data_IF_927054707137
#
_entry.id   IF_927054707137
#
_cell.length_a   1.000
_cell.length_b   1.000
_cell.length_c   1.000
_cell.angle_alpha   90.00
_cell.angle_beta   90.00
_cell.angle_gamma   90.00
#
_symmetry.space_group_name_H-M   'P 1'
#
loop_
_entity.id
_entity.type
_entity.pdbx_description
1 polymer ?
#
# COMPACT_ATOMS: atom_id res chain seq x y z
N UNK A 1 18.99 13.50 -18.98
CA UNK A 1 18.79 13.34 -17.61
C UNK A 1 18.14 11.91 -17.02
N UNK A 2 18.17 11.14 -17.71
CA UNK A 2 17.37 9.88 -17.03
C UNK A 2 18.74 8.41 -16.95
N UNK A 3 19.65 8.77 -17.23
CA UNK A 3 20.58 7.62 -17.19
C UNK A 3 21.07 7.27 -16.02
N UNK A 4 20.91 8.57 -14.77
CA UNK A 4 21.45 8.68 -13.48
C UNK A 4 21.40 7.90 -12.44
N UNK A 5 20.02 7.30 -12.56
CA UNK A 5 19.20 6.84 -11.47
C UNK A 5 19.16 5.31 -11.97
N UNK A 6 19.73 4.52 -12.91
CA UNK A 6 19.69 3.08 -13.15
C UNK A 6 20.10 2.26 -12.08
N UNK A 7 20.63 2.41 -11.26
CA UNK A 7 21.15 1.84 -9.84
C UNK A 7 19.99 1.77 -8.99
N UNK A 8 19.37 3.12 -8.73
CA UNK A 8 18.48 2.91 -7.70
C UNK A 8 17.74 1.88 -7.17
N UNK A 9 17.04 1.04 -8.48
CA UNK A 9 16.14 0.25 -7.63
C UNK A 9 16.64 -1.01 -7.00
N UNK A 10 17.95 -1.01 -7.65
CA UNK A 10 18.51 -2.83 -6.82
C UNK A 10 19.56 -1.86 -5.52
N UNK A 11 19.63 -0.83 -5.67
CA UNK A 11 20.19 -0.17 -4.02
C UNK A 11 19.06 -0.23 -3.01
N UNK A 12 17.82 0.06 -3.32
CA UNK A 12 16.65 0.34 -2.78
C UNK A 12 16.36 -1.28 -2.78
N UNK A 13 16.76 -2.59 -3.00
CA UNK A 13 15.93 -3.72 -2.74
C UNK A 13 17.24 -3.84 -1.95
N UNK A 14 18.56 -3.85 -2.04
CA UNK A 14 19.30 -4.72 -1.47
C UNK A 14 19.45 -3.76 0.12
N UNK A 15 19.02 -2.63 -0.30
CA UNK A 15 18.63 -1.88 1.46
C UNK A 15 17.59 -2.32 2.32
N UNK A 16 16.61 -2.32 1.44
CA UNK A 16 15.21 -3.48 2.14
C UNK A 16 15.50 -4.91 2.48
N UNK A 17 16.54 -5.30 2.07
CA UNK A 17 17.02 -6.72 2.66
C UNK A 17 17.32 -6.50 4.19
N UNK A 18 18.84 -5.30 4.07
CA UNK A 18 19.03 -5.13 5.34
C UNK A 18 18.46 -4.69 6.40
N UNK A 19 16.97 -3.44 6.08
CA UNK A 19 16.01 -2.96 6.51
C UNK A 19 15.62 -4.61 7.62
N UNK A 20 14.40 -5.64 6.65
CA UNK A 20 14.21 -6.31 7.29
C UNK A 20 14.63 -7.07 8.13
N UNK A 21 16.24 -7.13 7.73
CA UNK A 21 16.99 -7.83 9.13
C UNK A 21 17.03 -7.02 10.39
N UNK A 22 17.35 -5.96 10.10
CA UNK A 22 17.23 -4.60 10.72
C UNK A 22 16.11 -4.82 12.02
N UNK A 23 15.18 -4.70 11.19
CA UNK A 23 14.05 -4.84 11.92
C UNK A 23 13.40 -6.18 12.85
N UNK A 24 13.98 -7.16 12.21
CA UNK A 24 13.85 -8.93 13.54
C UNK A 24 14.90 -8.43 14.36
N UNK A 25 16.35 -8.20 14.02
CA UNK A 25 17.09 -7.88 14.93
C UNK A 25 16.68 -6.68 16.10
N UNK A 26 15.79 -5.60 15.86
CA UNK A 26 15.06 -4.52 16.71
C UNK A 26 14.15 -5.33 17.42
N UNK A 27 13.27 -6.75 17.65
CA UNK A 27 12.23 -7.14 17.90
C UNK A 27 12.93 -7.52 19.14
N UNK A 28 12.10 -7.49 20.25
CA UNK A 28 11.86 -7.94 21.79
C UNK A 28 11.82 -9.24 22.24
N UNK A 29 11.45 -9.97 21.46
CA UNK A 29 11.38 -11.01 20.84
C UNK A 29 11.52 -11.57 19.60
N UNK A 30 13.08 -11.90 19.33
CA UNK A 30 14.13 -11.99 18.83
C UNK A 30 14.30 -13.33 18.06
N UNK A 31 13.86 -13.73 16.93
CA UNK A 31 13.98 -15.15 16.56
C UNK A 31 14.94 -15.30 15.61
N UNK A 32 15.98 -14.69 15.44
CA UNK A 32 17.37 -14.91 14.63
C UNK A 32 18.03 -15.72 14.15
N UNK A 33 17.88 -17.12 14.39
CA UNK A 33 17.96 -18.56 14.39
C UNK A 33 17.10 -18.90 13.53
N UNK A 34 15.75 -18.91 13.30
CA UNK A 34 14.86 -19.26 11.93
C UNK A 34 14.34 -18.34 11.54
N UNK A 35 15.03 -17.27 11.39
CA UNK A 35 14.80 -16.31 10.39
C UNK A 35 15.16 -16.43 8.54
N UNK A 36 14.79 -16.20 8.35
CA UNK A 36 14.78 -16.12 6.91
C UNK A 36 15.72 -15.01 6.09
N UNK A 37 17.17 -15.27 5.71
CA UNK A 37 17.86 -14.39 5.30
C UNK A 37 17.88 -14.52 4.29
N UNK A 38 17.23 -13.07 3.60
CA UNK A 38 17.10 -12.97 2.46
C UNK A 38 17.97 -11.53 1.95
N UNK A 39 18.94 -11.43 2.57
CA UNK A 39 20.18 -10.63 2.56
C UNK A 39 21.17 -10.45 1.35
N UNK A 40 21.66 -10.12 0.35
CA UNK A 40 22.45 -10.02 -0.95
C UNK A 40 23.88 -10.47 0.15
N UNK A 41 24.54 -11.84 -0.68
CA UNK A 41 25.93 -12.29 -0.17
C UNK A 41 26.79 -12.32 -1.22
N UNK A 42 26.18 -12.08 -2.53
CA UNK A 42 27.02 -11.80 -3.63
C UNK A 42 26.55 -10.84 -4.68
N UNK A 43 27.23 -9.91 -5.49
CA UNK A 43 26.89 -9.43 -6.54
C UNK A 43 27.17 -9.70 -7.95
N UNK A 44 26.94 -10.40 -8.67
CA UNK A 44 27.78 -11.27 -10.42
C UNK A 44 27.62 -9.63 -11.29
N UNK A 45 28.55 -8.57 -11.41
CA UNK A 45 28.01 -7.71 -12.06
C UNK A 45 28.60 -8.37 -13.66
N UNK A 46 27.87 -7.75 -14.83
CA UNK A 46 28.11 -8.37 -16.25
C UNK A 46 28.39 -7.26 -16.75
N UNK A 47 29.68 -7.26 -17.16
CA UNK A 47 30.21 -6.33 -17.71
C UNK A 47 30.21 -6.51 -18.83
N UNK A 48 29.85 -5.82 -20.28
CA UNK A 48 29.97 -6.03 -21.29
C UNK A 48 31.32 -6.58 -22.45
N UNK A 49 31.37 -7.22 -23.20
CA UNK A 49 32.50 -7.53 -23.94
C UNK A 49 33.11 -6.74 -24.98
N UNK A 50 33.19 -4.96 -24.52
CA UNK A 50 33.64 -4.34 -25.49
C UNK A 50 34.77 -4.32 -26.16
N UNK A 51 36.06 -4.67 -25.32
CA UNK A 51 37.49 -5.05 -25.64
C UNK A 51 38.32 -4.16 -25.39
N UNK A 52 37.27 -2.42 -24.84
CA UNK A 52 37.77 -1.01 -24.62
C UNK A 52 37.98 -1.19 -23.02
N UNK A 53 37.51 -0.14 -22.70
CA UNK A 53 37.23 0.39 -21.44
C UNK A 53 36.07 -0.44 -20.56
N UNK A 54 35.42 0.11 -19.53
CA UNK A 54 34.35 0.21 -18.81
C UNK A 54 33.33 1.24 -19.22
N UNK A 55 32.57 1.17 -19.10
CA UNK A 55 31.93 2.31 -19.67
C UNK A 55 31.46 2.92 -18.15
N UNK A 56 30.99 4.20 -18.37
CA UNK A 56 31.12 5.23 -17.29
C UNK A 56 29.77 4.96 -16.44
N UNK A 57 29.16 4.39 -17.05
CA UNK A 57 27.74 3.99 -16.35
C UNK A 57 28.03 2.92 -15.51
N UNK A 58 28.77 1.62 -15.68
CA UNK A 58 29.12 0.62 -14.92
C UNK A 58 29.62 1.18 -13.63
N UNK A 59 30.78 2.26 -14.08
CA UNK A 59 31.79 2.96 -13.45
C UNK A 59 30.93 3.25 -11.65
N UNK A 60 29.79 4.08 -12.18
CA UNK A 60 29.20 4.69 -11.14
C UNK A 60 28.14 3.85 -10.62
N UNK A 61 27.84 2.46 -11.44
CA UNK A 61 26.83 1.59 -10.66
C UNK A 61 27.89 0.77 -9.50
N UNK A 62 28.91 0.53 -9.92
CA UNK A 62 29.66 -0.15 -9.30
C UNK A 62 29.99 0.65 -7.46
N UNK A 63 30.16 2.03 -7.89
CA UNK A 63 31.00 2.50 -7.18
C UNK A 63 29.82 3.27 -6.01
N UNK A 64 28.05 2.72 -6.14
CA UNK A 64 27.65 2.85 -5.53
C UNK A 64 27.38 1.44 -4.81
N UNK A 65 27.30 0.43 -5.73
CA UNK A 65 26.95 -0.64 -4.81
C UNK A 65 28.89 -1.21 -3.64
N UNK A 66 29.85 -1.02 -4.26
CA UNK A 66 30.80 -1.29 -3.34
C UNK A 66 31.09 -1.76 -1.62
N UNK A 67 30.42 -0.60 -1.04
CA UNK A 67 29.83 -0.54 0.48
C UNK A 67 28.44 -1.30 0.53
N UNK A 68 27.68 -2.10 -0.29
CA UNK A 68 26.59 -2.60 0.55
C UNK A 68 26.80 -3.82 0.15
N UNK A 69 27.39 -4.37 -0.89
CA UNK A 69 27.15 -5.86 -1.72
C UNK A 69 29.21 -6.25 -2.12
N UNK A 70 29.28 -7.21 -1.75
CA UNK A 70 30.07 -8.45 -2.45
C UNK A 70 30.37 -8.21 -3.98
N UNK A 71 30.70 -7.06 -4.50
CA UNK A 71 30.65 -6.84 -6.05
C UNK A 71 31.84 -7.79 -6.81
N UNK A 72 31.15 -9.21 -7.59
CA UNK A 72 32.20 -10.19 -8.39
C UNK A 72 31.86 -9.65 -10.11
N UNK A 73 33.29 -9.04 -10.12
CA UNK A 73 33.04 -8.34 -11.98
C UNK A 73 33.57 -9.25 -12.95
N UNK A 74 32.64 -9.75 -14.10
CA UNK A 74 32.66 -10.82 -14.68
C UNK A 74 32.47 -10.35 -16.25
N UNK A 75 33.33 -10.68 -17.03
CA UNK A 75 33.13 -10.63 -18.53
C UNK A 75 32.20 -11.25 -19.12
N UNK A 76 30.77 -10.90 -19.95
CA UNK A 76 29.45 -11.43 -19.98
C UNK A 76 30.12 -11.85 -21.43
N UNK A 77 29.85 -13.15 -22.11
CA UNK A 77 29.66 -13.12 -24.01
C UNK A 77 31.31 -13.64 -23.88
N UNK A 78 32.29 -14.10 -22.88
CA UNK A 78 33.43 -13.46 -23.40
C UNK A 78 34.15 -14.41 -24.89
N UNK A 79 32.85 -15.30 -25.41
CA UNK A 79 33.41 -16.14 -26.84
C UNK A 79 33.16 -15.06 -27.90
N UNK A 80 32.97 -13.95 -27.99
CA UNK A 80 33.14 -12.61 -28.57
C UNK A 80 34.48 -11.56 -28.69
N UNK A 81 35.73 -12.44 -28.04
CA UNK A 81 36.68 -11.41 -27.23
C UNK A 81 37.73 -12.88 -27.97
N UNK A 82 38.63 -12.39 -28.44
CA UNK A 82 39.90 -13.30 -28.72
C UNK A 82 41.05 -13.23 -27.34
N UNK A 83 41.43 -14.60 -26.61
CA UNK A 83 42.26 -14.92 -25.59
C UNK A 83 43.77 -13.55 -25.33
N UNK A 84 43.96 -12.71 -26.60
CA UNK A 84 44.96 -11.79 -26.63
C UNK A 84 43.94 -10.21 -26.24
N UNK A 85 43.05 -10.44 -26.90
CA UNK A 85 42.61 -9.11 -26.35
C UNK A 85 41.49 -9.35 -24.87
N UNK A 86 41.21 -10.24 -24.62
CA UNK A 86 40.59 -10.36 -23.33
C UNK A 86 41.72 -10.36 -22.35
N UNK A 87 43.15 -10.46 -22.57
CA UNK A 87 44.31 -10.69 -21.55
C UNK A 87 44.36 -8.70 -21.26
N UNK A 88 44.20 -8.25 -22.44
CA UNK A 88 44.49 -6.97 -22.38
C UNK A 88 43.12 -6.27 -21.52
N UNK A 89 41.82 -6.41 -22.05
CA UNK A 89 40.89 -5.93 -21.40
C UNK A 89 40.66 -6.26 -20.02
N UNK A 90 41.33 -7.88 -19.40
CA UNK A 90 40.95 -7.92 -18.14
C UNK A 90 41.77 -6.67 -16.98
N UNK A 91 43.28 -6.33 -17.68
CA UNK A 91 43.93 -5.51 -17.10
C UNK A 91 43.42 -4.31 -17.14
N UNK A 92 42.81 -4.02 -17.90
CA UNK A 92 42.25 -2.16 -18.59
C UNK A 92 41.15 -2.64 -17.15
N UNK A 93 40.22 -3.22 -17.48
CA UNK A 93 39.02 -3.09 -16.38
C UNK A 93 39.91 -2.84 -15.02
N UNK A 94 40.29 -4.23 -14.70
CA UNK A 94 41.21 -4.08 -13.09
C UNK A 94 42.00 -2.56 -12.76
N UNK A 95 42.59 -1.93 -14.05
CA UNK A 95 43.26 -0.51 -13.39
C UNK A 95 42.25 0.71 -13.07
N UNK A 96 41.39 0.48 -14.11
CA UNK A 96 39.79 1.06 -14.00
C UNK A 96 39.10 0.79 -13.11
N UNK A 97 39.07 0.24 -12.54
CA UNK A 97 38.52 0.23 -10.71
C UNK A 97 39.47 0.72 -9.73
N UNK A 98 40.46 -0.13 -9.61
CA UNK A 98 41.47 0.75 -8.62
C UNK A 98 41.70 2.24 -8.86
N UNK A 99 41.91 2.62 -10.28
CA UNK A 99 41.98 4.14 -9.88
C UNK A 99 40.90 4.93 -9.92
N UNK A 100 39.61 4.30 -10.00
CA UNK A 100 38.07 5.21 -9.09
C UNK A 100 37.89 4.74 -7.66
N UNK A 101 38.83 3.75 -7.24
CA UNK A 101 38.74 3.49 -5.87
C UNK A 101 37.61 2.56 -5.64
N UNK A 102 36.92 1.93 -6.53
CA UNK A 102 35.80 0.88 -6.36
C UNK A 102 36.31 -0.69 -6.18
N UNK A 103 35.41 -0.80 -4.68
CA UNK A 103 36.19 -1.87 -3.76
C UNK A 103 35.32 -2.79 -4.32
N UNK A 104 35.72 -3.84 -5.26
CA UNK A 104 35.15 -5.47 -5.90
C UNK A 104 35.53 -6.34 -4.46
N UNK A 105 35.27 -7.35 -4.19
CA UNK A 105 35.69 -8.75 -3.06
C UNK A 105 36.56 -9.49 -3.81
N UNK A 106 37.17 -9.58 -3.07
CA UNK A 106 38.64 -9.87 -3.10
C UNK A 106 38.71 -11.62 -1.80
N UNK A 107 38.97 -12.22 -2.57
CA UNK A 107 38.99 -13.24 -1.68
C UNK A 107 40.20 -13.55 -0.79
N UNK A 108 39.92 -14.05 0.89
CA UNK A 108 40.57 -14.09 1.57
C UNK A 108 41.31 -15.08 1.15
N UNK A 109 43.16 -14.21 1.65
CA UNK A 109 44.24 -15.31 1.94
C UNK A 109 44.73 -15.83 3.25
N UNK A 110 44.16 -15.08 3.95
CA UNK A 110 44.25 -15.28 5.83
C UNK A 110 44.42 -16.87 5.97
N UNK A 111 43.88 -17.99 5.24
CA UNK A 111 44.19 -19.06 5.65
C UNK A 111 44.64 -20.26 4.82
N UNK A 112 45.97 -20.18 5.23
CA UNK A 112 47.25 -20.86 4.47
C UNK A 112 46.74 -22.38 3.51
N UNK A 113 45.85 -22.58 4.06
CA UNK A 113 45.10 -23.67 3.58
C UNK A 113 44.41 -23.91 2.24
N UNK A 114 43.91 -22.36 1.79
CA UNK A 114 43.36 -22.32 0.85
C UNK A 114 43.33 -20.74 -0.22
N UNK A 115 44.78 -20.03 0.87
CA UNK A 115 45.49 -18.62 0.39
C UNK A 115 45.93 -19.27 -1.07
N UNK A 116 46.54 -20.60 -1.34
CA UNK A 116 47.22 -20.31 -3.00
C UNK A 116 46.21 -20.50 -4.01
N UNK A 117 44.99 -21.15 -3.56
CA UNK A 117 43.79 -21.26 -4.27
C UNK A 117 43.34 -19.75 -4.66
N UNK A 118 42.86 -19.32 -3.45
CA UNK A 118 42.36 -18.26 -3.79
C UNK A 118 43.55 -16.88 -4.05
N UNK A 119 44.79 -17.25 -3.93
CA UNK A 119 45.22 -15.92 -5.05
C UNK A 119 45.61 -16.13 -6.14
N UNK A 120 44.92 -17.39 -6.42
CA UNK A 120 45.30 -17.88 -8.12
C UNK A 120 44.00 -17.40 -8.95
N UNK A 121 42.27 -17.07 -7.74
CA UNK A 121 41.04 -16.48 -7.86
C UNK A 121 41.14 -15.29 -8.23
N UNK A 122 42.00 -14.57 -7.34
CA UNK A 122 41.92 -13.37 -6.97
C UNK A 122 42.61 -12.85 -8.33
N UNK A 123 43.60 -13.31 -8.85
CA UNK A 123 44.06 -13.19 -9.94
C UNK A 123 43.57 -13.61 -11.63
N UNK A 124 42.50 -14.16 -11.42
CA UNK A 124 41.29 -14.54 -12.87
C UNK A 124 40.64 -13.76 -13.13
N UNK A 125 40.20 -12.80 -12.00
CA UNK A 125 39.39 -11.41 -11.87
C UNK A 125 39.70 -10.38 -12.76
N UNK A 126 38.28 -10.13 -13.46
CA UNK A 126 37.46 -10.16 -13.44
C UNK A 126 37.28 -11.49 -14.64
N UNK A 127 36.38 -12.21 -14.05
CA UNK A 127 35.95 -13.90 -14.69
C UNK A 127 35.71 -13.48 -16.46
N UNK A 128 36.33 -14.43 -17.14
CA UNK A 128 35.66 -14.33 -18.66
C UNK A 128 34.56 -16.07 -18.69
N UNK A 129 33.43 -15.58 -18.83
CA UNK A 129 31.96 -16.36 -18.60
C UNK A 129 31.47 -16.66 -19.84
N UNK A 130 31.49 -17.77 -20.40
CA UNK A 130 30.27 -18.18 -21.48
C UNK A 130 29.26 -19.17 -20.69
N UNK A 131 27.90 -18.77 -21.06
CA UNK A 131 26.35 -18.83 -20.86
C UNK A 131 26.18 -20.14 -21.68
N UNK A 132 25.39 -21.43 -21.60
CA UNK A 132 24.60 -21.86 -22.47
C UNK A 132 23.41 -22.82 -22.02
N UNK A 133 22.81 -23.00 -21.88
CA UNK A 133 21.61 -24.23 -21.59
C UNK A 133 21.42 -25.40 -22.51
N UNK A 134 22.27 -25.30 -23.75
CA UNK A 134 22.11 -26.38 -24.80
C UNK A 134 23.54 -27.01 -24.66
N UNK A 135 22.97 -28.44 -24.67
CA UNK A 135 24.34 -29.21 -24.42
C UNK A 135 24.37 -30.12 -25.68
N UNK A 136 25.51 -30.51 -26.54
CA UNK A 136 26.06 -31.46 -27.58
C UNK A 136 26.90 -31.99 -27.47
N UNK A 137 26.89 -32.80 -28.41
CA UNK A 137 27.67 -34.20 -28.38
C UNK A 137 28.74 -33.86 -28.49
N UNK A 138 30.17 -34.31 -27.76
CA UNK A 138 31.47 -33.59 -28.14
C UNK A 138 32.33 -34.89 -27.82
N UNK A 139 32.42 -35.45 -28.52
CA UNK A 139 33.21 -36.61 -28.36
C UNK A 139 32.14 -38.07 -27.46
N UNK A 140 32.42 -38.33 -26.99
CA UNK A 140 31.58 -39.51 -26.28
C UNK A 140 30.53 -39.00 -24.86
N UNK A 141 30.61 -37.16 -24.39
CA UNK A 141 29.81 -36.80 -23.64
C UNK A 141 29.03 -35.69 -24.26
N UNK A 142 27.91 -35.58 -23.68
CA UNK A 142 27.13 -34.55 -23.92
C UNK A 142 27.92 -33.34 -22.87
N UNK A 143 27.87 -32.16 -23.25
CA UNK A 143 28.74 -31.39 -22.53
C UNK A 143 27.56 -29.78 -23.19
N UNK A 144 27.56 -29.01 -21.86
CA UNK A 144 27.36 -27.77 -22.02
C UNK A 144 27.82 -26.58 -22.94
N UNK A 145 27.55 -26.20 -24.31
CA UNK A 145 28.20 -25.64 -25.38
C UNK A 145 27.48 -24.78 -25.84
N UNK A 146 28.03 -23.65 -26.91
CA UNK A 146 28.10 -23.07 -28.09
C UNK A 146 27.74 -23.54 -29.36
N UNK A 147 27.72 -23.76 -29.98
CA UNK A 147 27.49 -23.99 -31.48
C UNK A 147 27.60 -22.81 -32.24
N UNK A 148 29.25 -22.78 -32.76
CA UNK A 148 29.10 -22.03 -33.57
C UNK A 148 29.25 -22.30 -35.68
N UNK A 149 29.01 -21.59 -36.88
CA UNK A 149 29.52 -22.84 -37.93
C UNK A 149 31.07 -22.95 -37.67
N UNK A 150 32.02 -22.55 -36.96
CA UNK A 150 33.41 -22.36 -37.12
C UNK A 150 33.39 -23.33 -35.77
N UNK A 151 33.03 -23.89 -35.04
CA UNK A 151 33.12 -24.93 -33.78
C UNK A 151 32.41 -24.53 -32.85
N UNK A 152 32.62 -25.49 -31.73
CA UNK A 152 31.66 -25.87 -30.47
C UNK A 152 32.45 -25.06 -29.30
N UNK A 153 32.07 -23.83 -28.60
CA UNK A 153 32.49 -23.45 -27.22
C UNK A 153 31.78 -24.36 -26.24
N UNK A 154 32.55 -25.27 -25.40
CA UNK A 154 32.45 -25.49 -24.66
C UNK A 154 32.47 -24.88 -23.05
N UNK A 155 31.57 -24.99 -22.47
CA UNK A 155 31.12 -24.18 -20.90
C UNK A 155 32.53 -24.21 -19.89
N UNK A 156 31.95 -26.16 -19.84
CA UNK A 156 32.89 -26.18 -18.75
C UNK A 156 34.22 -26.57 -18.79
N UNK A 157 35.06 -26.35 -19.85
CA UNK A 157 36.28 -26.15 -20.66
C UNK A 157 36.95 -24.97 -20.22
N UNK A 158 38.01 -25.07 -19.10
CA UNK A 158 38.59 -24.18 -18.57
C UNK A 158 40.23 -23.78 -19.66
N UNK A 159 40.42 -23.94 -20.64
CA UNK A 159 40.65 -23.39 -21.59
C UNK A 159 39.97 -22.55 -22.85
N UNK A 160 38.53 -22.61 -22.85
CA UNK A 160 37.47 -21.51 -23.46
C UNK A 160 37.02 -20.84 -22.50
N UNK A 161 36.52 -20.99 -21.34
CA UNK A 161 35.72 -19.97 -20.57
C UNK A 161 36.49 -19.74 -18.70
N UNK A 162 36.24 -19.24 -18.30
CA UNK A 162 36.77 -18.93 -16.81
C UNK A 162 35.37 -19.48 -15.60
N UNK A 163 34.32 -20.46 -16.77
CA UNK A 163 33.12 -20.24 -15.97
C UNK A 163 33.13 -21.69 -14.59
N UNK A 164 34.36 -22.83 -14.81
CA UNK A 164 34.99 -23.42 -13.42
C UNK A 164 34.74 -22.89 -12.84
N UNK A 165 36.25 -22.09 -13.17
CA UNK A 165 36.98 -21.03 -11.75
C UNK A 165 35.64 -20.58 -10.83
N UNK A 166 34.52 -19.54 -11.81
CA UNK A 166 33.66 -18.95 -10.78
C UNK A 166 32.65 -19.93 -10.13
N UNK A 167 32.24 -21.22 -10.74
CA UNK A 167 31.37 -22.04 -10.13
C UNK A 167 32.20 -22.37 -8.72
N UNK A 168 33.33 -23.24 -8.50
CA UNK A 168 33.73 -23.06 -7.67
C UNK A 168 33.90 -22.75 -6.69
N UNK A 169 34.69 -21.18 -7.36
CA UNK A 169 34.49 -20.24 -6.05
C UNK A 169 33.36 -20.13 -5.32
N UNK A 170 31.85 -19.66 -6.09
CA UNK A 170 30.77 -18.92 -5.73
C UNK A 170 30.41 -19.93 -4.21
N UNK A 171 30.46 -21.35 -5.10
CA UNK A 171 29.85 -21.84 -3.83
C UNK A 171 30.18 -23.70 -3.29
N UNK A 172 31.73 -23.27 -3.50
CA UNK A 172 32.33 -24.82 -2.63
C UNK A 172 33.30 -24.17 -2.12
N UNK A 173 33.95 -23.07 -1.79
CA UNK A 173 35.15 -22.25 -0.88
C UNK A 173 34.83 -21.14 -0.51
N UNK A 174 33.74 -19.85 -0.88
CA UNK A 174 33.76 -18.98 -0.19
C UNK A 174 32.28 -18.51 0.27
N UNK A 175 31.55 -19.55 -0.32
CA UNK A 175 30.07 -19.08 0.34
C UNK A 175 30.03 -18.32 1.68
N UNK A 176 31.02 -19.06 2.77
CA UNK A 176 30.54 -18.75 3.75
C UNK A 176 31.31 -17.37 4.39
N UNK A 177 32.30 -17.10 3.80
CA UNK A 177 33.14 -15.81 3.89
C UNK A 177 32.41 -14.77 3.11
N UNK A 178 31.69 -15.17 1.60
CA UNK A 178 30.64 -14.07 1.52
C UNK A 178 29.52 -13.88 2.41
N UNK A 179 29.08 -14.42 3.26
CA UNK A 179 27.96 -14.62 4.06
C UNK A 179 28.80 -13.45 5.72
N UNK A 180 29.57 -14.26 5.52
CA UNK A 180 30.40 -13.07 6.31
C UNK A 180 30.51 -11.96 6.52
N UNK A 181 31.31 -11.40 5.49
CA UNK A 181 31.98 -10.21 4.92
C UNK A 181 30.21 -9.47 4.60
N UNK A 182 29.42 -10.18 4.22
CA UNK A 182 28.09 -9.29 3.94
C UNK A 182 27.43 -8.80 5.60
N UNK A 183 27.46 -9.74 6.47
CA UNK A 183 27.37 -9.49 7.26
C UNK A 183 28.00 -8.43 8.55
N UNK A 184 29.49 -8.41 8.19
CA UNK A 184 30.28 -8.24 9.52
C UNK A 184 30.66 -6.31 9.26
N UNK A 185 30.34 -6.29 7.93
CA UNK A 185 31.06 -5.09 7.12
C UNK A 185 29.96 -4.56 6.29
N UNK A 186 29.08 -5.24 5.27
CA UNK A 186 27.90 -4.17 4.57
C UNK A 186 26.79 -4.31 5.73
N UNK A 187 26.04 -5.25 6.05
CA UNK A 187 25.28 -4.93 6.73
C UNK A 187 25.60 -4.03 8.53
N UNK A 188 26.80 -4.38 8.80
CA UNK A 188 26.95 -3.32 10.16
C UNK A 188 27.21 -1.78 9.51
N UNK A 189 27.75 -1.57 8.59
CA UNK A 189 28.27 -0.26 8.07
C UNK A 189 26.17 0.24 7.62
N UNK A 190 25.12 -0.63 7.12
CA UNK A 190 23.87 0.13 6.95
C UNK A 190 23.23 0.04 8.13
N UNK A 191 23.41 -0.72 9.40
CA UNK A 191 22.79 -0.86 10.63
C UNK A 191 23.84 0.40 11.43
N UNK A 192 24.64 0.37 11.63
CA UNK A 192 25.31 2.07 11.92
C UNK A 192 24.37 3.19 11.32
N UNK A 193 24.74 3.09 10.42
CA UNK A 193 24.01 4.65 9.55
C UNK A 193 22.57 4.63 9.88
N UNK A 194 21.79 3.43 10.07
CA UNK A 194 20.49 3.61 10.77
C UNK A 194 19.72 4.20 12.27
N UNK A 195 20.82 3.08 12.68
CA UNK A 195 20.64 3.47 14.28
C UNK A 195 21.21 4.65 14.47
N UNK A 196 22.36 5.66 13.71
CA UNK A 196 22.78 7.05 14.02
C UNK A 196 21.49 8.07 13.63
N UNK A 197 20.67 8.09 12.29
CA UNK A 197 19.85 8.15 11.68
C UNK A 197 18.19 8.37 12.68
N UNK A 198 18.09 7.18 13.51
CA UNK A 198 17.20 6.86 14.41
C UNK A 198 17.16 7.68 15.68
N UNK A 199 18.45 8.24 15.74
CA UNK A 199 19.23 9.01 17.34
C UNK A 199 20.22 8.51 18.16
N UNK A 200 20.16 7.00 17.86
CA UNK A 200 21.27 6.22 18.54
C UNK A 200 22.72 6.91 18.08
N UNK A 201 23.26 8.00 18.42
CA UNK A 201 24.54 8.58 18.71
C UNK A 201 25.69 8.33 19.85
N UNK A 202 26.63 7.73 19.67
CA UNK A 202 27.54 7.26 20.31
C UNK A 202 28.15 8.61 20.78
N UNK A 203 27.25 9.45 21.78
CA UNK A 203 28.30 10.31 22.23
C UNK A 203 28.76 10.66 23.64
N UNK A 204 29.99 10.74 23.69
CA UNK A 204 31.03 10.58 24.85
C UNK A 204 31.00 9.14 26.01
N UNK A 205 32.05 9.06 26.15
CA UNK A 205 32.58 8.12 27.31
C UNK A 205 31.80 8.28 28.79
N UNK A 206 31.43 9.52 28.86
CA UNK A 206 30.88 9.78 30.29
C UNK A 206 29.12 9.37 30.18
N UNK A 207 28.22 9.35 29.14
CA UNK A 207 27.17 9.55 28.99
C UNK A 207 26.48 8.29 29.02
N UNK A 208 25.66 7.90 30.15
CA UNK A 208 25.27 6.56 30.37
C UNK A 208 24.76 5.70 29.24
N UNK A 209 24.47 4.57 28.73
CA UNK A 209 24.25 3.80 27.55
C UNK A 209 22.66 3.96 27.77
N UNK A 210 22.47 4.80 26.55
CA UNK A 210 21.10 5.39 26.56
C UNK A 210 20.87 3.83 25.84
N UNK A 211 19.55 3.71 26.47
CA UNK A 211 18.92 2.69 26.80
C UNK A 211 17.71 2.13 25.58
N UNK A 212 18.39 1.29 24.65
CA UNK A 212 17.48 1.14 23.85
C UNK A 212 15.78 1.16 24.04
N UNK A 213 15.81 0.13 25.29
CA UNK A 213 14.51 0.37 26.35
C UNK A 213 13.45 1.75 25.53
N UNK A 214 14.40 2.60 26.19
CA UNK A 214 13.58 4.23 26.59
C UNK A 214 13.60 4.82 25.13
N UNK A 215 14.34 4.78 23.80
CA UNK A 215 13.75 4.98 22.92
C UNK A 215 13.05 4.32 21.96
N UNK A 216 12.60 3.29 22.53
CA UNK A 216 11.17 2.61 22.33
C UNK A 216 9.91 2.62 22.89
N UNK A 217 10.20 3.18 24.19
CA UNK A 217 9.37 3.66 25.29
C UNK A 217 8.56 4.84 24.56
N UNK A 218 9.96 5.62 24.16
CA UNK A 218 9.64 7.28 23.57
C UNK A 218 8.82 6.79 22.03
N UNK A 219 9.21 6.62 21.45
CA UNK A 219 8.45 6.14 20.40
C UNK A 219 7.28 5.29 20.10
N UNK A 220 6.69 4.63 21.19
CA UNK A 220 5.69 4.01 21.77
C UNK A 220 4.56 4.55 22.50
N UNK A 221 5.27 5.80 23.44
CA UNK A 221 4.49 7.19 24.03
C UNK A 221 4.05 7.84 22.57
N UNK A 222 4.82 8.31 21.66
CA UNK A 222 4.76 9.35 20.30
C UNK A 222 3.58 8.06 19.57
N UNK A 223 3.65 7.14 19.47
CA UNK A 223 2.12 6.77 18.61
C UNK A 223 1.42 6.99 18.83
N UNK A 224 1.40 6.07 20.80
CA UNK A 224 -0.09 6.36 21.36
C UNK A 224 -0.57 8.14 20.87
N UNK A 225 0.52 8.68 21.39
CA UNK A 225 -0.15 10.19 21.36
C UNK A 225 -0.91 10.62 20.37
N UNK A 226 -0.48 9.91 18.95
CA UNK A 226 -1.01 10.17 17.44
C UNK A 226 -1.91 9.26 17.78
N UNK A 227 -2.33 8.16 18.18
CA UNK A 227 -3.94 7.18 17.98
C UNK A 227 -4.84 7.85 19.12
N UNK A 228 -4.50 9.02 20.10
CA UNK A 228 -5.01 9.72 20.99
C UNK A 228 -5.56 10.73 20.05
N UNK A 229 -4.59 11.73 19.72
CA UNK A 229 -5.00 12.95 18.57
C UNK A 229 -6.24 12.16 17.44
N UNK A 230 -5.76 11.16 16.71
CA UNK A 230 -6.92 10.99 15.62
C UNK A 230 -7.95 10.37 16.42
N UNK A 231 -8.64 9.95 17.22
CA UNK A 231 -9.41 9.33 18.69
C UNK A 231 -10.20 10.83 18.97
N UNK A 232 -9.27 11.88 19.09
CA UNK A 232 -9.80 13.25 19.66
C UNK A 232 -10.72 13.98 18.42
N UNK A 233 -9.63 13.91 17.07
CA UNK A 233 -10.34 14.32 16.09
C UNK A 233 -11.92 13.61 15.38
N UNK A 234 -11.61 12.12 15.48
CA UNK A 234 -12.51 11.60 15.43
C UNK A 234 -13.99 11.68 15.91
N UNK A 235 -13.86 12.15 17.24
CA UNK A 235 -14.85 12.18 18.24
C UNK A 235 -15.33 13.41 18.69
N UNK A 236 -14.62 14.93 18.18
CA UNK A 236 -14.67 15.80 17.32
C UNK A 236 -15.69 16.24 16.45
N UNK A 237 -15.41 15.32 15.39
CA UNK A 237 -16.36 14.96 14.21
C UNK A 237 -17.80 14.49 14.31
N UNK A 238 -17.26 13.56 15.17
CA UNK A 238 -18.71 12.81 15.64
C UNK A 238 -19.61 13.99 16.73
N UNK A 239 -19.23 15.07 17.35
CA UNK A 239 -19.80 15.79 18.56
C UNK A 239 -20.27 16.98 17.32
N UNK A 240 -19.73 17.23 16.16
CA UNK A 240 -19.86 18.49 15.06
C UNK A 240 -21.09 18.40 14.37
N UNK A 241 -20.79 16.78 13.66
CA UNK A 241 -22.19 15.91 13.21
C UNK A 241 -23.48 16.00 14.03
N UNK A 242 -23.19 15.70 15.36
CA UNK A 242 -24.49 15.22 16.21
C UNK A 242 -25.01 17.17 16.18
N UNK A 243 -24.33 17.88 16.67
CA UNK A 243 -25.21 19.55 16.79
C UNK A 243 -25.67 19.78 15.75
N UNK A 244 -24.94 19.50 14.53
CA UNK A 244 -25.41 19.89 12.96
C UNK A 244 -26.84 18.97 12.70
N UNK A 245 -26.95 17.48 13.01
CA UNK A 245 -28.14 17.06 12.79
C UNK A 245 -28.90 17.55 13.86
N UNK A 246 -28.83 17.72 15.22
CA UNK A 246 -29.42 17.99 16.07
C UNK A 246 -30.33 19.84 15.76
N UNK A 247 -29.59 20.38 15.54
CA UNK A 247 -29.84 21.43 14.48
C UNK A 247 -31.50 21.44 13.27
N UNK A 248 -30.82 20.78 12.74
CA UNK A 248 -31.43 20.00 10.99
C UNK A 248 -33.31 19.92 11.73
N UNK A 249 -32.94 18.84 12.93
CA UNK A 249 -34.00 18.31 13.34
C UNK A 249 -34.94 19.58 14.68
N UNK A 250 -34.46 20.14 15.09
CA UNK A 250 -35.20 21.05 15.55
C UNK A 250 -35.87 22.61 14.36
N UNK A 251 -35.02 22.76 13.72
CA UNK A 251 -35.80 23.38 12.32
C UNK A 251 -36.88 22.84 11.87
N UNK A 252 -36.44 21.40 11.41
CA UNK A 252 -37.61 20.42 10.97
C UNK A 252 -39.20 20.27 11.83
N UNK A 253 -39.08 19.98 13.33
CA UNK A 253 -39.31 20.69 14.35
C UNK A 253 -40.21 21.48 14.76
N UNK A 254 -39.56 22.59 14.08
CA UNK A 254 -40.14 24.24 13.96
C UNK A 254 -40.96 24.34 12.82
N UNK A 255 -40.63 23.87 11.57
CA UNK A 255 -41.49 23.69 10.51
C UNK A 255 -43.55 23.13 11.06
N UNK A 256 -42.54 22.34 11.57
CA UNK A 256 -44.02 21.40 11.73
C UNK A 256 -44.73 21.81 12.66
N UNK A 257 -43.79 22.65 13.46
CA UNK A 257 -45.12 23.22 14.44
C UNK A 257 -45.95 24.24 13.37
N UNK A 258 -45.21 24.77 13.31
CA UNK A 258 -45.68 25.94 12.25
C UNK A 258 -46.78 25.70 11.00
N UNK A 259 -46.83 25.02 10.58
CA UNK A 259 -48.19 23.95 9.63
C UNK A 259 -49.11 22.69 10.39
N UNK A 260 -48.56 22.54 11.19
CA UNK A 260 -49.68 22.05 12.60
C UNK A 260 -50.41 23.26 12.99
N UNK A 261 -50.17 24.58 13.19
CA UNK A 261 -50.75 25.94 13.63
C UNK A 261 -51.75 26.41 12.13
N UNK A 262 -50.90 26.24 11.16
CA UNK A 262 -51.47 26.61 10.19
C UNK A 262 -52.79 25.57 9.72
N UNK A 263 -52.53 23.97 9.59
CA UNK A 263 -53.70 23.39 9.33
C UNK A 263 -55.04 24.06 10.57
N UNK A 264 -54.29 24.02 11.88
CA UNK A 264 -55.74 23.94 12.99
C UNK A 264 -56.09 25.02 12.38
N UNK A 265 -55.88 26.83 12.24
CA UNK A 265 -56.29 27.80 11.84
C UNK A 265 -57.42 27.47 10.57
N UNK A 266 -56.60 26.49 9.99
CA UNK A 266 -57.42 26.41 8.53
C UNK A 266 -58.92 25.80 8.72
N UNK A 267 -58.82 24.41 9.24
CA UNK A 267 -59.55 23.95 10.01
C UNK A 267 -60.95 24.71 11.05
N UNK A 268 -60.35 25.42 11.90
CA UNK A 268 -61.37 25.82 12.56
C UNK A 268 -62.11 27.15 11.70
N UNK A 269 -61.73 27.57 10.67
CA UNK A 269 -62.46 28.75 9.63
C UNK A 269 -63.31 27.80 8.76
N UNK A 270 -62.50 26.71 8.48
CA UNK A 270 -64.29 25.77 7.81
C UNK A 270 -64.83 25.00 8.95
N UNK A 271 -64.74 24.84 9.66
CA UNK A 271 -65.69 24.37 10.83
C UNK A 271 -66.54 25.26 11.24
N UNK A 272 -66.09 26.84 11.23
CA UNK A 272 -67.36 28.37 11.75
C UNK A 272 -67.59 28.28 10.03
N UNK A 273 -66.96 28.16 8.81
CA UNK A 273 -68.22 28.06 7.47
C UNK A 273 -69.34 27.01 7.82
N UNK A 274 -68.86 25.86 8.18
CA UNK A 274 -69.80 24.73 8.41
C UNK A 274 -70.46 24.72 9.07
N UNK A 275 -70.64 25.46 10.50
CA UNK A 275 -71.63 25.85 10.95
C UNK A 275 -72.59 27.23 11.11
N UNK A 276 -71.61 27.88 10.27
CA UNK A 276 -72.79 28.99 9.75
C UNK A 276 -73.67 28.95 8.39
N UNK A 277 -73.44 27.59 7.37
CA UNK A 277 -74.14 27.32 6.71
C UNK A 277 -75.33 26.14 7.36
N UNK A 278 -74.82 25.74 8.68
CA UNK A 278 -75.60 24.50 9.50
C UNK A 278 -77.17 25.35 9.99
N UNK A 279 -76.78 26.79 10.31
CA UNK A 279 -77.44 27.53 10.97
C UNK A 279 -78.34 28.45 9.54
N UNK A 280 -77.88 28.97 8.95
CA UNK A 280 -78.38 29.57 7.65
C UNK A 280 -79.60 28.20 7.01
N UNK A 281 -79.29 26.71 6.88
CA UNK A 281 -80.15 25.77 6.34
C UNK A 281 -81.11 25.27 7.73
N UNK A 282 -80.89 25.64 9.00
CA UNK A 282 -81.88 25.32 10.38
C UNK A 282 -82.86 26.71 10.28
N UNK A 283 -82.40 27.96 9.95
CA UNK A 283 -82.98 29.10 9.69
C UNK A 283 -84.07 28.70 8.93
N UNK A 284 -83.47 28.30 7.41
CA UNK A 284 -84.60 27.98 5.99
C UNK A 284 -85.46 26.90 6.22
N UNK A 285 -84.94 26.20 7.21
CA UNK A 285 -85.97 25.04 7.36
C UNK A 285 -86.64 25.23 8.72
N UNK A 286 -86.83 26.23 9.69
CA UNK A 286 -87.45 26.68 10.63
C UNK A 286 -88.50 27.48 9.63
N UNK A 287 -87.98 28.32 8.60
CA UNK A 287 -89.19 29.04 7.69
C UNK A 287 -90.29 28.44 6.90
N UNK A 288 -89.45 27.41 5.90
CA UNK A 288 -90.29 26.51 5.88
C UNK A 288 -91.39 26.09 6.24
N UNK A 289 -90.93 25.41 7.59
CA UNK A 289 -92.11 24.93 8.50
C UNK A 289 -93.15 26.07 9.37
N UNK A 290 -92.79 27.19 9.20
CA UNK A 290 -93.55 28.09 9.53
C UNK A 290 -94.80 28.33 8.49
N UNK A 291 -94.30 28.12 7.36
CA UNK A 291 -94.69 28.38 6.09
C UNK A 291 -95.77 27.53 5.91
N UNK A 292 -94.98 26.12 6.08
CA UNK A 292 -95.50 24.87 5.99
C UNK A 292 -97.34 24.64 6.95
N UNK A 293 -96.99 25.07 8.07
CA UNK A 293 -97.90 25.28 9.40
C UNK A 293 -98.93 26.36 9.23
N UNK A 294 -98.08 27.74 8.16
CA UNK A 294 -99.26 28.51 8.34
C UNK A 294 -100.15 27.81 7.09
N UNK A 295 -100.21 27.40 6.28
CA UNK A 295 -100.66 26.95 4.85
C UNK A 295 -101.79 25.68 5.31
N UNK A 296 -100.70 25.00 6.60
CA UNK A 296 -102.57 23.61 7.02
C UNK A 296 -102.84 24.77 7.75
N UNK A 297 -102.79 25.36 8.33
CA UNK A 297 -103.84 26.41 8.99
C UNK A 297 -104.80 27.07 8.49
N UNK A 298 -104.22 27.83 7.10
CA UNK A 298 -104.94 28.09 6.43
C UNK A 298 -106.39 26.89 5.17
N UNK A 299 -105.44 25.71 5.23
CA UNK A 299 -106.45 24.95 4.63
C UNK A 299 -107.45 24.29 5.65
N UNK A 300 -106.49 24.10 6.79
CA UNK A 300 -108.07 23.65 8.25
C UNK A 300 -109.42 24.99 7.89
N UNK A 301 -108.32 26.34 8.07
CA UNK A 301 -110.02 27.36 8.07
C UNK A 301 -110.35 27.53 6.77
N UNK A 302 -110.23 26.78 5.54
CA UNK A 302 -111.25 26.71 4.39
C UNK A 302 -111.97 25.85 4.45
N UNK A 303 -111.41 24.70 5.24
CA UNK A 303 -112.06 23.60 5.91
C UNK A 303 -113.27 23.42 6.66
N UNK A 304 -113.13 24.90 7.69
CA UNK A 304 -114.11 24.38 8.68
C UNK A 304 -115.08 25.86 8.50
N UNK A 305 -114.74 27.03 7.39
CA UNK A 305 -115.79 28.17 6.60
C UNK A 305 -117.31 27.16 6.08
N UNK A 306 -117.23 26.22 5.86
CA UNK A 306 -118.29 25.40 5.26
C UNK A 306 -118.88 23.94 6.49
N UNK A 307 -119.46 24.54 7.70
CA UNK A 307 -120.49 23.92 8.03
C UNK A 307 -120.64 24.11 9.76
N UNK A 308 -121.09 24.85 9.73
CA UNK A 308 -122.44 25.05 11.35
C UNK A 308 -123.10 26.09 10.57
N UNK A 309 -124.73 26.24 10.22
CA UNK A 309 -125.53 25.30 10.96
C UNK A 309 -126.89 25.45 10.15
N UNK A 310 -128.16 24.90 10.02
CA UNK A 310 -128.63 23.72 11.54
C UNK A 310 -129.29 22.40 10.54
N UNK A 311 -129.26 21.18 11.12
CA UNK A 311 -129.79 20.11 11.57
C UNK A 311 -131.69 20.12 10.90
N UNK A 312 -130.91 18.74 10.74
CA UNK A 312 -132.56 17.93 10.79
C UNK A 312 -131.97 16.25 9.79
N UNK A 313 -132.41 15.45 10.69
CA UNK A 313 -133.32 13.70 9.77
C UNK A 313 -133.20 13.46 8.95
N UNK A 314 -133.05 11.94 8.14
CA UNK A 314 -133.54 10.83 8.51
C UNK A 314 -133.00 9.54 8.08
N UNK A 315 -132.81 8.71 8.95
CA UNK A 315 -132.92 7.04 8.57
C UNK A 315 -132.23 6.28 7.59
N UNK A 316 -131.69 5.51 8.16
CA UNK A 316 -131.64 3.81 7.96
C UNK A 316 -130.44 3.46 7.17
N UNK A 317 -130.46 2.18 7.85
CA UNK A 317 -130.12 0.60 7.39
C UNK A 317 -128.72 0.32 7.42
N UNK A 318 -128.02 -0.67 7.39
CA UNK A 318 -127.64 -1.67 7.28
C UNK A 318 -126.50 -1.58 5.96
N UNK A 319 -125.78 -2.72 5.80
CA UNK A 319 -124.55 -3.09 6.35
C UNK A 319 -123.06 -2.87 6.39
#
# INVERSE_FOLDING_TARGET
MEFVFSYRPIVDYIDTQFENYLQEELKIRRSLFNYHDTRIHVCLYFITPTGHSLKSLDLVTMKKLDSKVNIIPIIAKADTISKSELHKFKIKIMSELVSNGVQIYQFPTDDDAVAEINSVMNAHLPFAVVGSTEEVKVGNKMVRARQYPWGVVQVENESHCDFVKLREMLIRVNMEDLREQTHTRHYELYRRCKLEEMGFKDTDPDSQPFSLQETYETKRKEFLCELQKKEEEMRQMFVNKVKETELELKEKERELHEKFEHLKRMHQEEKRKVEEKRRELEEEMNAFNRRKVAVETLQCQSLQATSQQPLKKDKDKKN
#
